data_IF_020204732358
#
_entry.id   IF_020204732358
#
_cell.length_a   1.000
_cell.length_b   1.000
_cell.length_c   1.000
_cell.angle_alpha   90.00
_cell.angle_beta   90.00
_cell.angle_gamma   90.00
#
_symmetry.space_group_name_H-M   'P 1'
#
loop_
_entity.id
_entity.type
_entity.pdbx_description
1 polymer ?
#
# COMPACT_ATOMS: atom_id res chain seq x y z
N UNK A 1 -21.80 13.75 -8.13
CA UNK A 1 -22.05 13.24 -8.98
C UNK A 1 -21.69 13.19 -10.20
N UNK A 2 -20.75 12.24 -11.03
CA UNK A 2 -20.18 12.41 -12.23
C UNK A 2 -20.70 12.65 -12.72
N UNK A 3 -19.91 13.38 -14.02
CA UNK A 3 -20.36 13.80 -14.81
C UNK A 3 -20.69 12.89 -16.39
N UNK A 4 -21.57 12.92 -16.91
CA UNK A 4 -21.53 11.59 -17.69
C UNK A 4 -20.32 11.43 -18.90
N UNK A 5 -19.96 12.92 -18.89
CA UNK A 5 -18.31 12.80 -19.84
C UNK A 5 -17.14 11.61 -19.47
N UNK A 6 -17.67 11.98 -17.78
CA UNK A 6 -16.25 11.49 -17.02
C UNK A 6 -16.76 9.75 -16.26
N UNK A 7 -17.87 9.30 -16.85
CA UNK A 7 -18.25 7.88 -17.27
C UNK A 7 -17.66 7.36 -18.08
N UNK A 8 -18.32 8.22 -19.05
CA UNK A 8 -17.84 7.41 -20.71
C UNK A 8 -16.30 6.97 -20.86
N UNK A 9 -15.81 8.28 -20.02
CA UNK A 9 -14.21 8.23 -20.14
C UNK A 9 -13.71 6.95 -19.34
N UNK A 10 -13.95 6.42 -18.08
CA UNK A 10 -13.78 5.63 -17.23
C UNK A 10 -14.17 4.57 -17.71
N UNK A 11 -15.52 4.08 -18.33
CA UNK A 11 -15.98 2.97 -18.84
C UNK A 11 -15.20 2.72 -19.95
N UNK A 12 -14.53 3.31 -20.85
CA UNK A 12 -13.56 3.51 -22.31
C UNK A 12 -12.49 2.98 -21.20
N UNK A 13 -11.88 3.17 -20.18
CA UNK A 13 -10.51 3.00 -19.51
C UNK A 13 -10.81 1.78 -18.79
N UNK A 14 -11.67 1.18 -18.45
CA UNK A 14 -12.00 -0.07 -17.77
C UNK A 14 -12.22 -1.23 -18.39
N UNK A 15 -12.22 -1.36 -19.82
CA UNK A 15 -12.36 -2.17 -20.56
C UNK A 15 -10.69 -2.74 -20.85
N UNK A 16 -10.58 -3.97 -20.62
CA UNK A 16 -9.45 -4.37 -21.29
C UNK A 16 -8.72 -5.61 -19.95
N UNK A 17 -8.29 -6.71 -20.12
CA UNK A 17 -7.53 -7.53 -19.71
C UNK A 17 -6.36 -6.87 -19.22
N UNK A 18 -5.67 -7.45 -18.15
CA UNK A 18 -4.48 -6.92 -17.89
C UNK A 18 -3.72 -7.80 -18.77
N UNK A 19 -3.14 -6.77 -19.88
CA UNK A 19 -1.65 -7.04 -20.50
C UNK A 19 -0.59 -6.05 -19.39
N UNK A 20 0.24 -6.97 -18.38
CA UNK A 20 1.27 -6.64 -17.60
C UNK A 20 2.11 -5.88 -17.93
N UNK A 21 2.91 -5.83 -19.15
CA UNK A 21 3.34 -4.97 -19.89
C UNK A 21 3.24 -3.90 -20.28
N UNK A 22 1.98 -3.61 -20.60
CA UNK A 22 0.84 -2.79 -21.23
C UNK A 22 0.80 -1.81 -19.84
N UNK A 23 0.33 -2.21 -19.02
CA UNK A 23 0.17 -1.81 -17.58
C UNK A 23 1.37 -1.25 -17.01
N UNK A 24 2.24 -1.69 -16.99
CA UNK A 24 4.13 -1.31 -16.68
C UNK A 24 4.37 -0.12 -17.35
N UNK A 25 4.29 -0.22 -18.57
CA UNK A 25 4.56 0.82 -20.26
C UNK A 25 3.74 2.22 -19.61
N UNK A 26 2.40 2.16 -19.72
CA UNK A 26 1.47 2.84 -18.71
C UNK A 26 1.84 3.55 -17.56
N UNK A 27 2.36 3.22 -16.83
CA UNK A 27 3.17 3.69 -15.08
C UNK A 27 4.35 3.91 -15.69
N UNK A 28 5.38 4.00 -16.81
CA UNK A 28 6.22 4.42 -16.80
C UNK A 28 6.14 5.78 -17.75
N UNK A 29 5.16 5.95 -18.14
CA UNK A 29 4.85 7.32 -19.35
C UNK A 29 4.74 8.24 -18.33
N UNK A 30 4.11 8.27 -16.62
CA UNK A 30 3.75 9.10 -15.48
C UNK A 30 5.51 9.28 -15.27
N UNK A 31 6.23 8.87 -15.70
CA UNK A 31 7.52 9.36 -15.18
C UNK A 31 8.36 10.58 -15.67
N UNK A 32 7.59 10.89 -16.86
CA UNK A 32 7.91 11.99 -17.95
C UNK A 32 8.05 13.22 -17.78
N UNK A 33 7.15 13.76 -16.62
CA UNK A 33 6.87 15.09 -16.22
C UNK A 33 7.64 15.61 -15.58
N UNK A 34 8.26 16.79 -16.26
CA UNK A 34 9.05 17.62 -16.02
C UNK A 34 9.47 18.21 -15.21
N UNK A 35 9.25 18.40 -13.97
CA UNK A 35 9.34 19.67 -12.80
C UNK A 35 9.68 18.59 -12.05
N UNK A 36 11.41 18.49 -12.13
CA UNK A 36 12.02 18.04 -10.90
C UNK A 36 12.42 18.92 -9.57
N UNK A 37 11.25 18.94 -8.61
CA UNK A 37 11.49 19.56 -7.83
C UNK A 37 12.71 18.61 -7.08
N UNK A 38 13.75 19.33 -6.47
CA UNK A 38 14.80 19.15 -6.08
C UNK A 38 14.24 18.11 -4.44
N UNK A 39 14.51 16.82 -4.78
CA UNK A 39 13.87 15.68 -3.78
C UNK A 39 15.23 15.66 -3.12
N UNK A 40 15.35 15.50 -1.85
CA UNK A 40 16.00 15.33 -0.92
C UNK A 40 15.85 13.52 -0.68
N UNK A 41 16.45 12.83 -1.39
CA UNK A 41 16.19 10.71 -1.25
C UNK A 41 17.64 10.28 -1.91
N UNK A 42 17.58 9.18 -1.15
CA UNK A 42 18.99 8.46 -1.25
C UNK A 42 18.41 6.79 -1.06
N UNK A 43 18.83 6.32 -2.54
CA UNK A 43 18.17 4.74 -3.10
C UNK A 43 19.41 4.22 -1.68
N UNK A 44 18.67 3.22 -1.53
CA UNK A 44 19.78 1.99 -0.33
C UNK A 44 18.84 0.25 -0.45
N UNK A 45 19.29 -0.57 -0.07
CA UNK A 45 18.83 -1.56 0.18
C UNK A 45 18.66 -2.14 1.67
N UNK A 46 17.60 -3.48 1.66
CA UNK A 46 17.60 -4.17 3.00
C UNK A 46 17.80 -5.41 2.37
N UNK A 47 17.92 -6.35 3.32
CA UNK A 47 18.46 -7.96 2.89
C UNK A 47 17.08 -8.58 3.29
N UNK A 48 16.56 -9.44 2.16
CA UNK A 48 15.50 -10.72 2.44
C UNK A 48 16.36 -12.17 2.43
N UNK A 49 17.02 -12.81 2.91
CA UNK A 49 17.66 -13.53 2.98
C UNK A 49 19.37 -13.20 1.92
N UNK A 50 19.57 -13.66 0.92
CA UNK A 50 19.97 -13.45 -0.36
C UNK A 50 19.69 -12.01 -1.38
N UNK A 51 18.35 -11.94 -1.01
CA UNK A 51 17.50 -10.60 -1.73
C UNK A 51 18.09 -9.93 -2.06
N UNK A 52 18.64 -8.59 -2.49
CA UNK A 52 18.39 -7.37 -2.08
C UNK A 52 17.53 -6.46 -2.33
N UNK A 53 16.54 -6.40 -1.45
CA UNK A 53 15.42 -5.28 -1.61
C UNK A 53 15.29 -3.92 -1.76
N UNK A 54 15.81 -3.35 -2.65
CA UNK A 54 15.94 -1.66 -2.55
C UNK A 54 14.72 -1.07 -2.28
N UNK A 55 15.11 -0.01 -1.31
CA UNK A 55 14.44 0.89 -0.74
C UNK A 55 14.56 2.40 -1.16
N UNK A 56 13.54 3.44 -1.12
CA UNK A 56 14.27 5.21 -1.34
C UNK A 56 13.63 5.68 -0.30
N UNK A 57 14.50 6.34 0.15
CA UNK A 57 14.50 7.30 1.52
C UNK A 57 13.90 9.02 0.90
N UNK A 58 12.97 9.30 1.11
CA UNK A 58 12.49 10.45 1.22
C UNK A 58 12.65 11.37 2.67
N UNK A 59 13.59 12.71 2.64
CA UNK A 59 13.70 13.26 4.04
C UNK A 59 13.07 14.84 3.85
N UNK A 60 12.13 15.00 4.85
CA UNK A 60 11.57 16.40 4.93
C UNK A 60 12.30 17.65 4.81
N UNK A 61 13.62 17.32 4.97
CA UNK A 61 14.81 18.64 4.92
C UNK A 61 16.15 18.69 5.04
N UNK A 62 16.95 18.82 5.00
CA UNK A 62 18.49 18.57 4.63
C UNK A 62 18.69 18.48 6.19
N UNK A 63 18.22 18.48 6.55
CA UNK A 63 18.96 18.75 8.23
C UNK A 63 18.58 16.81 8.52
N UNK A 64 17.51 16.67 8.25
CA UNK A 64 17.18 15.14 8.28
C UNK A 64 17.65 14.29 6.99
N UNK A 65 18.55 14.87 6.15
CA UNK A 65 19.28 13.87 4.97
C UNK A 65 20.79 14.03 5.59
N UNK A 66 20.99 14.65 6.28
CA UNK A 66 22.33 14.78 6.85
C UNK A 66 22.50 14.21 8.34
N UNK A 67 21.18 13.65 8.71
CA UNK A 67 21.48 13.00 10.30
C UNK A 67 21.25 13.76 11.55
N UNK A 68 20.51 14.84 11.39
CA UNK A 68 20.89 16.04 12.50
C UNK A 68 19.57 16.24 12.67
N UNK A 69 19.70 15.85 14.32
CA UNK A 69 18.02 15.76 14.76
C UNK A 69 17.30 17.28 15.07
N UNK A 70 15.67 17.14 14.67
CA UNK A 70 15.63 18.60 15.04
C UNK A 70 14.84 18.70 16.48
N UNK A 71 15.56 19.52 16.98
CA UNK A 71 15.78 19.76 18.87
C UNK A 71 16.08 18.78 19.48
N UNK A 72 16.87 18.18 18.58
CA UNK A 72 17.58 16.91 20.05
C UNK A 72 16.70 15.37 19.58
N UNK A 73 15.20 15.56 18.91
CA UNK A 73 14.18 14.76 18.39
C UNK A 73 14.63 13.47 17.34
N UNK A 74 14.55 12.41 17.28
CA UNK A 74 14.34 11.91 16.10
C UNK A 74 13.46 11.64 14.83
N UNK A 75 13.35 11.91 13.74
CA UNK A 75 12.77 11.81 13.09
C UNK A 75 11.40 10.90 13.01
N UNK A 76 10.18 11.42 12.89
CA UNK A 76 9.06 9.74 12.31
C UNK A 76 9.36 9.11 11.29
N UNK A 77 8.76 8.20 10.96
CA UNK A 77 9.00 7.49 9.45
C UNK A 77 7.68 6.95 9.21
N UNK A 78 7.61 7.10 7.81
CA UNK A 78 5.83 6.58 7.20
C UNK A 78 6.63 5.52 6.36
N UNK A 79 6.66 4.04 6.77
CA UNK A 79 7.28 2.76 5.85
C UNK A 79 6.14 2.59 4.88
N UNK A 80 6.44 3.23 3.59
CA UNK A 80 5.46 3.09 2.40
C UNK A 80 5.34 1.60 1.76
N UNK A 81 4.34 1.04 1.44
CA UNK A 81 4.31 0.17 0.74
C UNK A 81 3.19 0.48 -1.20
N UNK A 82 3.82 0.58 -1.78
CA UNK A 82 3.21 1.44 -3.30
C UNK A 82 2.02 -0.12 -3.52
N UNK A 83 0.79 0.82 -4.06
CA UNK A 83 -0.06 0.17 -5.13
C UNK A 83 0.35 -0.45 -6.11
N UNK A 84 -0.82 -1.05 -7.13
CA UNK A 84 -0.60 -1.68 -8.23
C UNK A 84 -0.84 -2.83 -8.18
N UNK A 85 -1.98 -3.45 -7.62
CA UNK A 85 -2.12 -5.16 -7.87
C UNK A 85 -1.25 -5.96 -7.53
N UNK A 86 -0.09 -5.84 -6.76
CA UNK A 86 1.12 -6.32 -6.53
C UNK A 86 1.88 -6.71 -8.22
N UNK A 87 1.55 -6.01 -9.12
CA UNK A 87 1.76 -6.56 -10.53
C UNK A 87 2.73 -5.28 -11.27
N UNK A 88 2.30 -4.01 -10.79
CA UNK A 88 2.84 -2.79 -11.66
C UNK A 88 2.86 -1.96 -10.36
N UNK A 89 3.54 -0.58 -11.20
CA UNK A 89 4.07 0.38 -9.92
C UNK A 89 5.10 0.04 -10.14
N UNK A 90 5.64 1.23 -8.98
CA UNK A 90 7.33 1.20 -8.79
C UNK A 90 7.68 2.39 -7.41
N UNK A 91 8.83 2.19 -7.16
CA UNK A 91 9.53 3.63 -6.22
C UNK A 91 9.37 4.69 -6.54
N UNK A 92 10.09 4.58 -8.36
CA UNK A 92 10.07 5.74 -9.09
C UNK A 92 8.95 6.09 -9.35
N UNK A 93 7.24 5.07 -10.00
CA UNK A 93 6.08 6.01 -10.24
C UNK A 93 5.58 6.98 -9.13
N UNK A 94 6.37 6.13 -7.86
CA UNK A 94 5.21 6.65 -6.46
C UNK A 94 6.70 8.36 -6.00
N UNK A 95 7.68 8.67 -6.98
CA UNK A 95 8.26 9.68 -6.09
C UNK A 95 7.49 10.91 -5.47
N UNK A 96 7.34 11.55 -6.93
CA UNK A 96 6.35 12.72 -6.41
C UNK A 96 5.43 12.11 -4.72
N UNK A 97 4.41 11.65 -5.15
CA UNK A 97 3.44 11.24 -4.08
C UNK A 97 4.45 10.86 -2.65
N UNK A 98 5.90 10.32 -2.50
CA UNK A 98 6.63 9.71 -1.29
C UNK A 98 7.29 11.55 -0.84
N UNK A 99 8.03 11.85 -2.00
CA UNK A 99 8.11 13.45 -1.70
C UNK A 99 7.50 14.60 -1.06
N UNK A 100 6.36 14.40 -1.51
CA UNK A 100 5.36 15.34 -0.74
C UNK A 100 4.97 14.79 0.37
N UNK A 101 4.42 13.98 0.58
CA UNK A 101 4.31 13.47 1.91
C UNK A 101 5.50 13.72 2.88
N UNK A 102 6.39 13.28 2.78
CA UNK A 102 7.86 13.82 3.12
C UNK A 102 7.69 15.04 3.89
N UNK A 103 8.07 16.01 2.42
CA UNK A 103 7.85 17.08 3.01
C UNK A 103 6.63 17.79 4.29
N UNK A 104 5.28 17.45 3.70
CA UNK A 104 4.29 17.71 4.16
C UNK A 104 3.82 17.57 5.35
N UNK A 105 4.09 16.02 6.01
CA UNK A 105 4.42 15.76 7.29
C UNK A 105 5.31 16.08 8.33
N UNK A 106 6.25 16.17 7.83
CA UNK A 106 7.91 16.11 8.55
C UNK A 106 8.64 14.71 8.64
N UNK A 107 8.23 14.09 8.26
CA UNK A 107 8.72 12.72 8.18
C UNK A 107 9.66 11.79 7.40
N UNK A 108 10.52 10.91 7.46
CA UNK A 108 11.33 10.16 7.13
C UNK A 108 10.40 9.27 5.49
N UNK A 109 9.92 9.48 4.74
CA UNK A 109 9.40 8.01 4.03
C UNK A 109 10.14 7.09 3.42
N UNK A 110 9.73 5.94 3.72
CA UNK A 110 11.02 5.16 3.03
C UNK A 110 9.67 4.17 2.11
N UNK A 111 9.98 4.04 0.88
CA UNK A 111 9.40 3.36 -0.09
C UNK A 111 10.16 2.25 -0.51
N UNK A 112 9.39 1.13 -0.48
CA UNK A 112 10.00 -0.27 -0.56
C UNK A 112 9.75 -0.64 -2.20
N UNK A 113 10.41 -1.25 -2.68
CA UNK A 113 10.84 -1.83 -4.21
C UNK A 113 10.72 -3.12 -4.06
N UNK A 114 9.39 -3.72 -3.46
CA UNK A 114 8.93 -5.15 -3.38
C UNK A 114 9.09 -5.73 -4.73
N UNK A 115 9.19 -6.91 -4.70
CA UNK A 115 9.29 -7.88 -6.04
C UNK A 115 7.51 -8.04 -6.80
N UNK A 116 7.27 -7.83 -7.78
CA UNK A 116 6.67 -7.61 -8.41
C UNK A 116 5.50 -9.39 -8.39
N UNK A 117 4.61 -9.68 -8.80
CA UNK A 117 3.98 -10.87 -9.89
C UNK A 117 3.92 -10.96 -11.37
N UNK A 118 3.87 -11.50 -12.35
CA UNK A 118 3.52 -12.63 -12.11
C UNK A 118 5.24 -13.13 -11.66
N UNK A 119 6.21 -12.50 -11.91
CA UNK A 119 7.47 -13.18 -11.31
C UNK A 119 7.90 -13.65 -10.29
N UNK A 120 7.19 -12.78 -9.45
CA UNK A 120 7.32 -13.29 -7.82
C UNK A 120 5.72 -12.96 -7.06
N UNK A 121 5.10 -14.21 -6.86
CA UNK A 121 4.06 -14.45 -6.42
C UNK A 121 3.86 -14.51 -5.07
N UNK A 122 2.66 -14.53 -4.51
CA UNK A 122 2.83 -14.75 -2.50
C UNK A 122 3.60 -15.72 -2.32
N UNK A 123 3.94 -15.90 -1.29
CA UNK A 123 4.22 -14.47 -0.48
C UNK A 123 5.56 -13.47 -0.70
N UNK A 124 6.38 -13.77 -1.90
CA UNK A 124 7.25 -13.56 -1.91
C UNK A 124 7.63 -11.19 -1.95
N UNK A 125 6.17 -10.49 -2.16
CA UNK A 125 5.89 -9.51 -1.88
C UNK A 125 5.94 -9.17 -0.51
N UNK A 126 5.11 -9.65 0.02
CA UNK A 126 5.17 -9.50 1.81
C UNK A 126 6.25 -9.60 2.28
N UNK A 127 6.99 -10.98 1.89
CA UNK A 127 8.28 -11.17 2.74
C UNK A 127 9.56 -9.47 2.46
N UNK A 128 9.41 -9.19 1.53
CA UNK A 128 10.53 -8.57 0.82
C UNK A 128 10.01 -6.98 1.67
N UNK A 129 8.64 -6.77 1.65
CA UNK A 129 7.58 -5.49 2.43
C UNK A 129 8.24 -6.06 4.12
N UNK A 130 8.39 -7.19 5.03
CA UNK A 130 8.68 -7.39 6.16
C UNK A 130 9.81 -7.78 6.16
N UNK A 131 10.52 -7.99 5.47
CA UNK A 131 12.06 -7.98 5.81
C UNK A 131 13.03 -6.30 5.94
N UNK A 132 11.55 -5.61 5.00
CA UNK A 132 11.87 -3.87 4.89
C UNK A 132 11.37 -3.24 6.22
N UNK A 133 10.71 -3.70 7.17
CA UNK A 133 9.76 -3.41 7.95
C UNK A 133 11.22 -3.76 9.47
N UNK A 134 11.17 -4.65 9.25
CA UNK A 134 12.24 -5.25 10.24
C UNK A 134 13.28 -4.68 10.22
N UNK A 135 13.93 -4.55 9.17
CA UNK A 135 15.50 -3.79 8.87
C UNK A 135 15.43 -2.72 10.28
N UNK A 136 14.27 -1.73 9.77
CA UNK A 136 13.67 -0.76 10.05
C UNK A 136 13.72 -0.09 11.70
N UNK A 137 12.27 -1.38 12.05
CA UNK A 137 12.93 -1.45 13.36
C UNK A 137 13.54 -2.21 14.55
N UNK A 138 14.34 -2.75 13.92
CA UNK A 138 15.63 -3.56 14.51
C UNK A 138 16.71 -2.94 14.31
N UNK A 139 17.20 -1.38 13.45
CA UNK A 139 17.71 -0.78 13.69
C UNK A 139 19.14 -0.82 12.84
N UNK A 140 18.81 -2.01 11.87
CA UNK A 140 19.97 -2.71 10.82
C UNK A 140 19.80 -1.71 9.59
N UNK A 141 19.10 -0.87 9.80
CA UNK A 141 19.12 0.53 8.83
C UNK A 141 19.44 1.76 9.20
N UNK A 142 20.68 2.51 9.07
CA UNK A 142 21.58 3.67 9.90
C UNK A 142 20.45 4.63 9.30
N UNK A 143 19.31 5.30 10.01
CA UNK A 143 18.33 6.36 9.75
C UNK A 143 18.26 7.11 11.46
N UNK A 144 18.23 8.32 11.20
CA UNK A 144 18.05 9.41 12.45
C UNK A 144 16.68 9.18 12.74
N UNK A 145 16.15 8.22 12.94
CA UNK A 145 14.41 7.45 12.74
C UNK A 145 14.23 7.42 14.24
N UNK A 146 13.02 7.46 14.76
CA UNK A 146 12.43 7.19 16.21
C UNK A 146 11.78 5.49 15.37
N UNK A 147 12.40 4.65 16.53
CA UNK A 147 11.38 3.65 16.40
C UNK A 147 9.96 3.08 16.85
N UNK A 148 10.20 4.40 17.82
CA UNK A 148 8.49 3.88 18.54
C UNK A 148 7.34 5.23 17.60
N UNK A 149 8.11 5.90 16.80
CA UNK A 149 6.99 6.99 15.47
C UNK A 149 7.12 6.21 14.22
N UNK A 150 7.17 5.00 14.18
CA UNK A 150 7.29 4.27 12.79
C UNK A 150 5.45 3.96 12.90
N UNK A 151 4.94 4.50 11.22
CA UNK A 151 3.92 4.27 11.05
C UNK A 151 4.16 3.40 9.57
N UNK A 152 3.16 1.98 9.56
CA UNK A 152 3.21 1.73 8.14
C UNK A 152 1.77 2.23 7.32
N UNK A 153 2.18 2.53 5.99
CA UNK A 153 1.59 2.61 4.99
C UNK A 153 1.41 2.17 4.03
N UNK A 154 0.29 1.91 3.23
CA UNK A 154 0.01 1.62 1.91
C UNK A 154 -1.32 2.05 1.24
N UNK A 155 -1.14 1.74 -0.07
CA UNK A 155 -2.09 1.81 -0.82
C UNK A 155 -2.73 0.63 -1.94
N UNK A 156 -4.13 0.50 -1.27
CA UNK A 156 -5.04 -0.96 -2.92
C UNK A 156 -4.22 -2.08 -2.16
N UNK A 157 -3.19 -2.43 -3.29
CA UNK A 157 -1.72 -3.80 -3.02
C UNK A 157 -1.41 -3.67 -1.54
N UNK A 158 -0.91 -2.38 -2.11
CA UNK A 158 0.48 -1.53 -0.89
C UNK A 158 -0.47 -1.66 0.25
N UNK A 159 -1.51 -1.40 0.45
CA UNK A 159 -2.68 -1.33 1.80
C UNK A 159 -2.65 -3.00 2.35
N UNK A 160 -3.03 -3.96 1.64
CA UNK A 160 -3.02 -5.32 1.48
C UNK A 160 -1.58 -5.59 2.42
N UNK A 161 -0.84 -5.51 1.74
CA UNK A 161 0.67 -5.35 2.14
C UNK A 161 0.95 -5.25 3.55
N UNK A 162 0.78 -3.70 3.87
CA UNK A 162 0.68 -2.91 5.17
C UNK A 162 -0.06 -3.95 6.34
N UNK A 163 -1.37 -4.23 6.14
CA UNK A 163 -2.23 -4.92 6.73
C UNK A 163 -1.49 -6.44 7.12
N UNK A 164 -1.25 -7.20 6.03
CA UNK A 164 -0.29 -8.38 6.24
C UNK A 164 1.25 -8.69 6.98
N UNK A 165 1.77 -7.45 7.15
CA UNK A 165 2.46 -7.08 7.31
C UNK A 165 2.38 -6.74 9.28
N UNK A 166 1.98 -6.63 9.26
CA UNK A 166 1.10 -6.26 11.01
C UNK A 166 0.46 -7.38 11.46
N UNK A 167 -0.06 -8.19 10.78
CA UNK A 167 -0.57 -9.49 11.06
C UNK A 167 1.00 -10.64 11.45
N UNK A 168 1.31 -10.40 10.03
CA UNK A 168 2.83 -11.59 10.72
C UNK A 168 3.58 -10.98 11.46
N UNK A 169 4.03 -9.30 11.49
CA UNK A 169 4.86 -9.19 12.30
C UNK A 169 3.96 -9.27 14.41
N UNK A 170 2.98 -9.06 14.37
CA UNK A 170 2.72 -9.73 15.85
C UNK A 170 2.72 -11.25 15.56
N UNK A 171 2.41 -12.68 14.93
CA UNK A 171 2.36 -13.47 15.12
C UNK A 171 3.99 -14.16 15.21
N UNK A 172 4.93 -13.23 14.74
CA UNK A 172 6.72 -13.44 14.48
C UNK A 172 6.88 -13.02 15.99
N UNK A 173 6.57 -12.34 16.37
CA UNK A 173 7.06 -11.50 17.85
C UNK A 173 8.37 -10.72 17.54
N UNK A 174 8.66 -10.62 16.36
CA UNK A 174 10.12 -9.76 16.49
C UNK A 174 10.37 -8.60 16.19
N UNK A 175 9.09 -7.85 15.77
CA UNK A 175 8.57 -6.15 16.36
C UNK A 175 7.29 -5.79 16.05
N UNK A 176 6.68 -5.04 16.44
CA UNK A 176 5.35 -4.46 16.72
C UNK A 176 5.08 -3.08 16.04
N UNK A 177 4.35 -2.76 14.72
CA UNK A 177 3.72 -1.78 14.59
C UNK A 177 2.94 -1.08 15.22
N UNK A 178 2.84 0.12 16.31
CA UNK A 178 2.44 0.96 16.57
C UNK A 178 1.33 1.34 15.90
N UNK A 179 0.78 2.06 14.56
CA UNK A 179 0.31 2.98 13.50
C UNK A 179 0.53 1.85 12.16
N UNK A 180 -0.75 2.07 11.78
CA UNK A 180 -1.13 1.77 10.43
C UNK A 180 -1.65 2.05 9.80
N UNK A 181 -1.36 3.16 8.60
CA UNK A 181 -2.56 3.48 7.79
C UNK A 181 -3.18 2.80 6.50
N UNK A 182 -4.14 2.44 6.25
CA UNK A 182 -4.84 1.42 5.21
C UNK A 182 -5.26 2.55 4.28
N UNK A 183 -5.13 2.87 2.76
CA UNK A 183 -5.78 3.46 1.84
C UNK A 183 -6.19 2.81 0.88
N UNK A 184 -7.43 3.21 1.16
CA UNK A 184 -8.52 1.86 -0.20
C UNK A 184 -8.05 0.32 -0.38
N UNK A 185 -7.79 -0.32 0.79
CA UNK A 185 -6.76 -1.29 0.83
C UNK A 185 -7.33 -2.66 0.09
N UNK A 186 -7.28 -3.61 -0.66
CA UNK A 186 -7.27 -4.50 -0.97
C UNK A 186 -7.45 -5.66 -0.03
N UNK A 187 -8.49 -6.10 0.31
CA UNK A 187 -8.66 -7.31 2.05
C UNK A 187 -9.02 -8.25 2.29
N UNK A 188 -9.61 -8.52 0.07
CA UNK A 188 -10.30 -9.61 0.23
C UNK A 188 -9.97 -10.90 -0.93
N UNK A 189 -10.44 -11.70 -0.56
CA UNK A 189 -10.09 -13.30 -1.75
C UNK A 189 -10.65 -13.36 -2.76
N UNK A 190 -11.75 -12.47 -3.17
CA UNK A 190 -12.61 -12.47 -4.11
C UNK A 190 -13.62 -11.31 -4.41
N UNK A 191 -13.93 -11.31 -5.98
CA UNK A 191 -14.53 -10.27 -6.68
C UNK A 191 -15.31 -10.07 -7.76
N UNK A 192 -16.32 -11.44 -7.26
CA UNK A 192 -17.08 -11.57 -8.31
C UNK A 192 -18.15 -11.60 -8.11
N UNK A 193 -19.57 -11.92 -8.38
CA UNK A 193 -20.63 -12.17 -7.83
C UNK A 193 -21.07 -12.75 -6.52
N UNK A 194 -19.84 -13.92 -6.33
CA UNK A 194 -20.08 -14.43 -4.99
C UNK A 194 -19.57 -13.70 -3.53
N UNK A 195 -18.73 -12.69 -3.77
CA UNK A 195 -17.95 -11.54 -2.99
C UNK A 195 -19.46 -10.97 -2.29
N UNK A 196 -19.06 -10.96 -0.58
CA UNK A 196 -20.00 -10.60 0.35
C UNK A 196 -19.92 -9.05 0.37
N UNK A 197 -19.44 -8.02 -0.56
CA UNK A 197 -19.04 -6.87 -0.21
C UNK A 197 -19.83 -6.06 -1.55
N UNK A 198 -21.09 -5.52 -1.14
CA UNK A 198 -21.76 -4.72 -2.32
C UNK A 198 -20.93 -3.61 -3.08
N UNK A 199 -20.18 -3.63 -2.83
CA UNK A 199 -19.21 -2.41 -3.16
C UNK A 199 -18.55 -3.28 -4.86
N UNK A 200 -18.50 -4.39 -4.35
CA UNK A 200 -17.84 -4.88 -5.73
C UNK A 200 -18.65 -5.23 -6.23
N UNK A 201 -20.12 -5.08 -6.34
CA UNK A 201 -21.22 -5.13 -7.65
C UNK A 201 -21.76 -4.01 -8.17
N UNK A 202 -21.60 -3.00 -6.99
CA UNK A 202 -21.88 -1.32 -7.44
C UNK A 202 -20.97 -0.63 -7.69
N UNK A 203 -19.72 -0.99 -7.35
CA UNK A 203 -19.02 -0.56 -8.54
C UNK A 203 -17.63 -0.99 -8.93
N UNK A 204 -17.99 -2.33 -9.50
CA UNK A 204 -17.13 -3.24 -10.00
C UNK A 204 -17.04 -2.99 -11.44
N UNK A 205 -18.27 -2.11 -11.84
CA UNK A 205 -18.03 -1.54 -13.20
C UNK A 205 -18.15 -0.28 -13.57
N UNK A 206 -17.65 0.16 -14.98
CA UNK A 206 -17.24 1.70 -15.04
C UNK A 206 -16.59 2.81 -14.66
N UNK A 207 -16.05 2.20 -13.74
CA UNK A 207 -14.67 2.86 -12.62
C UNK A 207 -13.84 2.26 -13.37
N UNK A 208 -12.43 3.07 -13.11
CA UNK A 208 -11.01 2.97 -13.32
C UNK A 208 -10.68 1.90 -12.75
N UNK A 209 -11.55 1.32 -11.39
CA UNK A 209 -10.59 0.05 -10.96
C UNK A 209 -12.25 -1.11 -10.90
N UNK A 210 -11.72 -2.51 -11.94
CA UNK A 210 -13.49 -2.82 -11.89
C UNK A 210 -12.78 -4.46 -11.22
N UNK A 211 -14.02 -4.84 -10.92
CA UNK A 211 -14.01 -6.40 -10.12
C UNK A 211 -13.24 -7.49 -11.24
N UNK A 212 -13.21 -7.56 -12.19
CA UNK A 212 -12.51 -8.36 -13.21
C UNK A 212 -10.95 -8.19 -13.18
N UNK A 213 -10.69 -6.67 -13.17
CA UNK A 213 -9.34 -6.06 -12.91
C UNK A 213 -8.79 -6.42 -11.99
N UNK A 214 -9.57 -6.91 -10.75
CA UNK A 214 -9.45 -7.28 -9.36
C UNK A 214 -8.88 -8.74 -9.34
N UNK A 215 -9.63 -9.74 -10.05
CA UNK A 215 -9.91 -11.19 -10.03
C UNK A 215 -8.43 -11.32 -10.93
N UNK A 216 -8.22 -10.78 -12.05
CA UNK A 216 -6.75 -10.78 -12.39
C UNK A 216 -5.64 -10.44 -12.16
N UNK A 217 -5.19 -9.57 -11.06
CA UNK A 217 -4.72 -9.30 -10.21
C UNK A 217 -4.52 -10.57 -9.19
N UNK A 218 -5.46 -11.31 -8.65
CA UNK A 218 -5.60 -12.02 -7.87
C UNK A 218 -4.90 -13.57 -8.11
N UNK A 219 -5.17 -13.75 -9.28
CA UNK A 219 -4.39 -15.05 -10.63
C UNK A 219 -2.97 -14.69 -10.66
N UNK A 220 -2.71 -13.22 -10.57
CA UNK A 220 -1.10 -12.87 -11.00
C UNK A 220 -0.73 -12.91 -9.43
N UNK A 221 -1.04 -12.35 -8.59
CA UNK A 221 -0.37 -12.96 -7.60
C UNK A 221 -0.24 -13.67 -6.46
N UNK A 222 -1.52 -14.90 -6.58
CA UNK A 222 -1.48 -16.16 -6.10
C UNK A 222 -0.30 -17.16 -6.33
N UNK A 223 0.43 -17.89 -5.64
CA UNK A 223 0.98 -18.91 -6.45
C UNK A 223 -0.13 -20.49 -6.36
N UNK A 224 -0.86 -20.18 -5.84
CA UNK A 224 -2.50 -21.88 -6.01
C UNK A 224 -3.18 -21.08 -5.52
N UNK A 225 -4.28 -21.48 -6.01
CA UNK A 225 -5.94 -20.90 -5.66
C UNK A 225 -6.01 -21.09 -3.87
N UNK A 226 -5.48 -22.02 -3.42
CA UNK A 226 -5.26 -22.24 -2.00
C UNK A 226 -4.60 -21.08 -1.16
N UNK A 227 -3.88 -20.15 -1.40
CA UNK A 227 -3.39 -18.93 -1.32
C UNK A 227 -4.28 -18.06 -1.00
N UNK A 228 -5.66 -17.63 -1.41
CA UNK A 228 -6.39 -16.94 -1.60
C UNK A 228 -7.36 -17.24 -0.25
N UNK A 229 -7.19 -18.36 0.67
CA UNK A 229 -7.83 -18.76 1.70
C UNK A 229 -6.25 -18.24 2.86
N UNK A 230 -5.67 -18.08 2.91
CA UNK A 230 -4.41 -17.17 3.92
C UNK A 230 -4.89 -16.01 4.28
N UNK A 231 -5.10 -15.91 5.69
CA UNK A 231 -5.38 -14.68 6.00
C UNK A 231 -3.88 -13.21 5.82
N UNK A 232 -2.71 -13.64 5.39
CA UNK A 232 -1.56 -12.86 4.49
C UNK A 232 -1.68 -12.52 3.38
N UNK A 233 -2.74 -13.38 2.32
CA UNK A 233 -2.64 -12.86 1.13
C UNK A 233 -4.21 -12.22 1.59
N UNK A 234 -5.21 -12.46 2.32
CA UNK A 234 -6.61 -11.92 2.16
C UNK A 234 -6.78 -11.11 3.66
N UNK A 235 -6.13 -10.48 4.49
CA UNK A 235 -6.47 -10.07 5.91
C UNK A 235 -7.44 -9.72 6.73
N UNK A 236 -8.49 -9.53 5.49
CA UNK A 236 -9.92 -10.14 5.76
C UNK A 236 -10.75 -11.09 6.50
N UNK A 237 -9.87 -12.11 6.49
CA UNK A 237 -10.25 -13.29 6.47
C UNK A 237 -9.15 -14.10 8.03
N UNK A 238 -8.48 -13.19 8.39
CA UNK A 238 -8.05 -13.22 10.09
C UNK A 238 -9.34 -13.66 11.25
N UNK A 239 -8.76 -14.32 11.78
CA UNK A 239 -10.30 -14.70 13.08
C UNK A 239 -9.40 -14.15 14.00
N UNK A 240 -8.60 -13.46 14.54
CA UNK A 240 -7.80 -12.83 15.70
C UNK A 240 -7.52 -11.65 14.95
N UNK A 241 -8.13 -10.72 15.66
CA UNK A 241 -7.63 -9.20 15.35
C UNK A 241 -7.15 -8.30 16.40
N UNK A 242 -7.13 -9.32 17.23
CA UNK A 242 -6.81 -8.33 18.88
C UNK A 242 -5.50 -8.01 18.87
N UNK A 243 -4.63 -6.75 19.43
CA UNK A 243 -3.12 -6.78 19.40
C UNK A 243 -2.97 -5.97 18.53
N UNK A 244 -3.78 -5.85 17.52
CA UNK A 244 -3.29 -4.94 16.07
C UNK A 244 -2.89 -3.35 16.38
N UNK A 245 -1.96 -2.36 15.75
CA UNK A 245 -1.89 -1.65 15.63
C UNK A 245 -2.86 -0.31 15.48
N UNK A 246 -2.99 0.79 15.95
CA UNK A 246 -3.69 1.94 15.97
C UNK A 246 -3.71 2.56 14.41
N UNK A 247 -5.14 1.93 13.92
CA UNK A 247 -5.68 2.09 12.64
C UNK A 247 -6.44 3.36 11.97
N UNK A 248 -5.40 3.55 10.59
CA UNK A 248 -6.51 4.81 10.16
C UNK A 248 -6.89 4.17 8.71
N UNK A 249 -7.75 3.79 8.26
CA UNK A 249 -8.56 3.43 7.20
C UNK A 249 -8.77 4.12 6.20
N UNK A 250 -8.87 4.51 4.91
CA UNK A 250 -9.37 5.45 4.06
C UNK A 250 -9.85 4.79 3.05
N UNK A 251 -10.82 4.77 2.54
CA UNK A 251 -11.77 4.27 1.67
C UNK A 251 -11.92 5.17 0.55
N UNK A 252 -12.32 4.75 -0.75
CA UNK A 252 -13.22 5.50 -1.40
C UNK A 252 -14.61 5.09 -2.08
N UNK A 253 -15.89 6.39 -2.21
CA UNK A 253 -16.75 5.87 -2.38
C UNK A 253 -17.58 5.17 -3.64
N UNK A 254 -16.40 5.58 -4.64
CA UNK A 254 -16.66 4.66 -5.56
C UNK A 254 -15.88 3.82 -6.20
N UNK A 255 -15.32 2.95 -5.39
CA UNK A 255 -14.45 1.63 -5.25
C UNK A 255 -14.67 0.55 -4.75
N UNK A 256 -14.63 -0.87 -5.57
CA UNK A 256 -15.01 -2.15 -5.61
C UNK A 256 -14.42 -2.28 -4.00
N UNK A 257 -13.02 -2.04 -3.62
CA UNK A 257 -12.60 -2.49 -2.54
C UNK A 257 -13.26 -1.57 -1.26
N UNK A 258 -14.30 -0.65 -1.54
CA UNK A 258 -14.51 -0.06 -0.15
C UNK A 258 -15.32 -0.35 0.93
N UNK A 259 -16.01 -1.65 0.72
CA UNK A 259 -17.17 -2.52 1.93
C UNK A 259 -16.06 -3.29 2.73
N UNK A 260 -15.11 -3.67 1.73
CA UNK A 260 -14.01 -4.61 2.73
C UNK A 260 -12.98 -4.17 3.63
N UNK A 261 -12.44 -2.97 3.25
CA UNK A 261 -11.99 -1.80 4.40
C UNK A 261 -12.50 -1.40 5.17
N UNK A 262 -13.65 -0.85 5.06
CA UNK A 262 -14.78 -0.57 5.91
C UNK A 262 -15.20 -1.85 7.37
N UNK A 263 -15.42 -3.29 6.71
CA UNK A 263 -15.70 -4.07 7.28
C UNK A 263 -14.72 -4.54 8.17
N UNK A 264 -12.80 -4.44 7.74
CA UNK A 264 -12.13 -4.59 8.59
C UNK A 264 -11.64 -4.01 9.04
N UNK A 265 -12.07 -2.30 9.35
CA UNK A 265 -12.24 -1.80 10.17
C UNK A 265 -13.07 -1.47 11.55
N UNK A 266 -14.28 -2.20 10.72
CA UNK A 266 -15.27 -2.52 12.01
C UNK A 266 -14.63 -3.90 12.87
N UNK A 267 -14.11 -5.14 12.39
CA UNK A 267 -13.66 -5.96 12.71
C UNK A 267 -12.59 -5.81 13.33
N UNK A 268 -11.61 -4.68 13.37
CA UNK A 268 -10.56 -4.38 14.04
C UNK A 268 -10.87 -3.54 15.54
N UNK A 269 -11.80 -2.05 15.41
CA UNK A 269 -12.61 -2.17 16.94
C UNK A 269 -13.58 -3.08 17.39
N UNK A 270 -14.00 -3.99 17.13
CA UNK A 270 -14.80 -5.09 17.51
C UNK A 270 -13.64 -6.09 18.40
N UNK A 271 -12.36 -6.15 18.42
CA UNK A 271 -11.29 -6.91 18.78
C UNK A 271 -10.70 -6.10 19.60
N UNK A 272 -10.97 -4.55 19.95
CA UNK A 272 -10.43 -3.80 21.16
C UNK A 272 -9.20 -3.25 20.60
N UNK A 273 -9.06 -2.82 19.32
CA UNK A 273 -7.91 -2.16 18.49
C UNK A 273 -8.86 -0.09 18.68
N UNK A 274 -7.59 0.55 18.35
CA UNK A 274 -8.22 1.73 18.17
C UNK A 274 -8.33 2.12 16.64
N UNK A 275 -9.08 2.35 15.84
CA UNK A 275 -9.88 2.35 14.38
C UNK A 275 -10.35 3.88 14.17
N UNK A 276 -9.81 4.44 13.51
CA UNK A 276 -10.78 5.40 12.57
C UNK A 276 -10.17 5.05 10.78
N UNK A 277 -12.39 5.02 10.54
CA UNK A 277 -12.56 4.73 9.05
C UNK A 277 -13.05 6.37 8.72
N UNK A 278 -12.13 6.62 7.37
CA UNK A 278 -13.22 7.84 6.66
C UNK A 278 -13.18 7.18 5.28
N UNK A 279 -14.22 7.75 5.13
CA UNK A 279 -15.00 7.27 3.41
C UNK A 279 -14.76 8.83 2.76
N UNK A 280 -13.88 8.37 1.49
CA UNK A 280 -13.59 9.77 0.87
C UNK A 280 -14.61 10.00 -0.25
N UNK A 281 -15.25 10.97 -0.63
CA UNK A 281 -16.49 11.02 -1.50
C UNK A 281 -15.63 11.64 -2.81
N UNK A 282 -14.48 11.22 -3.30
CA UNK A 282 -13.56 11.22 -4.79
C UNK A 282 -13.39 10.03 -5.32
N UNK A 283 -12.87 9.83 -6.94
CA UNK A 283 -13.45 8.88 -7.40
C UNK A 283 -11.71 8.54 -6.91
N UNK A 284 -11.52 7.09 -7.21
CA UNK A 284 -9.91 6.58 -7.17
C UNK A 284 -9.57 7.04 -8.33
N UNK A 285 -8.10 8.04 -7.81
CA UNK A 285 -7.51 8.18 -9.28
C UNK A 285 -6.09 8.30 -8.80
N UNK A 286 -4.85 7.99 -8.30
CA UNK A 286 -3.78 7.73 -8.24
C UNK A 286 -3.38 9.44 -9.12
N UNK A 287 -4.16 9.88 -10.38
CA UNK A 287 -3.91 11.27 -10.41
C UNK A 287 -4.80 12.50 -9.63
N UNK A 288 -5.27 12.30 -8.73
CA UNK A 288 -6.11 13.03 -7.64
C UNK A 288 -5.14 13.91 -6.66
N UNK A 289 -3.81 14.11 -7.17
CA UNK A 289 -3.12 14.43 -6.77
C UNK A 289 -2.14 15.74 -7.33
N UNK A 290 -3.01 16.41 -8.56
CA UNK A 290 -2.56 17.58 -8.96
C UNK A 290 -3.06 18.73 -8.63
#
# INVERSE_FOLDING_TARGET
MISKTMQTILHALSYGNIEVEASRRLADIKKLDAMRIFVKKLDTKVYNGAYEVPVRLYFPSEEAMSGEPVDGEKYPVLLFFHGGGWVTESVENYDRVCSRMAQSTGHIVMSVEYRLAPEYHFPVPLEDCYAAAKALYTGRLILPADPDRITIIGDSAGGNLAAAVCLLARERGEFMPRKQILIYPALNNCYTEESPYRSVQENGEGYLLTAVKMEDYLKLYESSPDDRQNPYFAPILEKDLSHMPDTLILTAEFDPLRDEGEAYGKRLEEAGNYVEVHRICLLYTSDAAD
#
